data_IF_566534620046
#
_entry.id   IF_566534620046
#
_cell.length_a   1.000
_cell.length_b   1.000
_cell.length_c   1.000
_cell.angle_alpha   90.00
_cell.angle_beta   90.00
_cell.angle_gamma   90.00
#
_symmetry.space_group_name_H-M   'P 1'
#
loop_
_entity.id
_entity.type
_entity.pdbx_description
1 polymer ?
#
# COMPACT_ATOMS: atom_id res chain seq x y z
N UNK A 1 -10.60 3.21 4.32
CA UNK A 1 -11.23 4.04 3.10
C UNK A 1 -10.20 3.40 1.93
N UNK A 2 -10.77 3.13 0.88
CA UNK A 2 -10.20 2.92 -0.39
C UNK A 2 -9.79 4.41 -1.30
N UNK A 3 -8.98 4.47 -1.40
CA UNK A 3 -8.39 5.87 -2.41
C UNK A 3 -7.73 5.31 -3.53
N UNK A 4 -8.19 6.00 -4.67
CA UNK A 4 -7.80 5.89 -6.17
C UNK A 4 -7.45 7.55 -6.66
N UNK A 5 -6.53 7.26 -7.40
CA UNK A 5 -6.19 8.34 -8.18
C UNK A 5 -6.24 7.87 -10.04
N UNK A 6 -6.66 8.90 -11.05
CA UNK A 6 -6.22 8.32 -12.40
C UNK A 6 -5.29 9.83 -12.81
N UNK A 7 -4.69 8.63 -13.48
CA UNK A 7 -3.31 9.31 -14.53
C UNK A 7 -3.11 9.38 -15.65
N UNK A 8 -2.75 9.80 -16.77
CA UNK A 8 -2.55 9.49 -18.03
C UNK A 8 -0.71 9.10 -18.12
N UNK A 9 -0.73 7.60 -18.56
CA UNK A 9 0.61 7.16 -18.19
C UNK A 9 1.26 6.67 -19.72
N UNK A 10 2.27 6.98 -19.63
CA UNK A 10 2.72 6.54 -21.65
C UNK A 10 3.69 5.30 -21.45
N UNK A 11 3.44 4.34 -22.26
CA UNK A 11 4.08 2.77 -21.96
C UNK A 11 5.47 2.87 -22.53
N UNK A 12 6.36 2.60 -21.47
CA UNK A 12 7.77 2.43 -21.38
C UNK A 12 8.06 1.92 -22.88
N UNK A 13 7.48 1.05 -23.26
CA UNK A 13 7.69 -0.08 -24.35
C UNK A 13 7.51 0.42 -25.74
N UNK A 14 6.38 0.98 -25.97
CA UNK A 14 5.98 1.77 -27.21
C UNK A 14 4.91 2.91 -27.54
N UNK A 15 5.30 3.93 -26.30
CA UNK A 15 4.70 5.29 -26.13
C UNK A 15 3.75 5.72 -26.09
N UNK A 16 2.59 4.63 -25.86
CA UNK A 16 1.12 4.81 -25.82
C UNK A 16 0.71 5.52 -24.68
N UNK A 17 -0.01 6.57 -24.82
CA UNK A 17 -0.59 6.58 -23.59
C UNK A 17 -2.18 6.64 -23.23
N UNK A 18 -2.54 5.78 -22.40
CA UNK A 18 -3.55 5.14 -21.81
C UNK A 18 -3.97 5.87 -20.04
N UNK A 19 -4.92 5.89 -20.17
CA UNK A 19 -5.65 6.57 -18.56
C UNK A 19 -5.52 5.26 -18.14
N UNK A 20 -4.57 5.50 -16.42
CA UNK A 20 -4.91 4.31 -15.60
C UNK A 20 -5.13 4.65 -14.33
N UNK A 21 -6.39 3.75 -13.15
CA UNK A 21 -6.79 4.29 -12.11
C UNK A 21 -5.38 3.27 -11.17
N UNK A 22 -4.83 4.22 -10.24
CA UNK A 22 -4.09 3.53 -9.37
C UNK A 22 -4.36 3.91 -8.00
N UNK A 23 -3.99 2.73 -6.48
CA UNK A 23 -4.46 2.96 -5.34
C UNK A 23 -3.68 3.94 -4.98
N UNK A 24 -3.77 4.66 -3.78
CA UNK A 24 -2.94 5.63 -3.13
C UNK A 24 -3.00 4.63 -2.11
N UNK A 25 -4.37 3.98 -1.45
CA UNK A 25 -4.53 3.77 -0.08
C UNK A 25 -5.86 2.56 -0.04
N UNK A 26 -5.61 1.11 -0.01
CA UNK A 26 -7.08 0.12 0.32
C UNK A 26 -7.14 -0.18 1.49
N UNK A 27 -8.54 -0.51 1.39
CA UNK A 27 -9.04 -1.09 2.57
C UNK A 27 -9.52 -2.58 2.38
N UNK A 28 -8.58 -3.39 2.82
CA UNK A 28 -9.19 -4.87 2.51
C UNK A 28 -10.31 -5.55 3.23
N UNK A 29 -10.69 -4.53 4.12
CA UNK A 29 -12.49 -5.05 4.80
C UNK A 29 -13.03 -4.53 4.24
N UNK A 30 -13.22 -3.75 3.02
CA UNK A 30 -14.28 -2.93 2.11
C UNK A 30 -13.79 -3.42 0.65
N UNK A 31 -12.72 -4.10 0.27
CA UNK A 31 -12.24 -4.61 -0.86
C UNK A 31 -11.07 -5.66 -0.52
N UNK A 32 -11.73 -6.64 -0.60
CA UNK A 32 -11.20 -8.14 0.13
C UNK A 32 -10.14 -8.50 -1.29
N UNK A 33 -10.28 -8.18 -2.61
CA UNK A 33 -10.24 -8.56 -3.62
C UNK A 33 -9.00 -8.03 -4.08
N UNK A 34 -8.37 -6.72 -3.62
CA UNK A 34 -7.52 -5.77 -3.55
C UNK A 34 -6.01 -6.69 -2.77
N UNK A 35 -6.59 -7.15 -1.56
CA UNK A 35 -5.55 -8.32 -1.07
C UNK A 35 -4.94 -9.50 -1.89
N UNK A 36 -5.97 -9.99 -2.73
CA UNK A 36 -5.65 -11.01 -3.16
C UNK A 36 -4.06 -10.12 -4.96
N UNK A 37 -5.13 -9.18 -5.18
CA UNK A 37 -3.75 -8.16 -6.55
C UNK A 37 -2.82 -7.70 -5.56
N UNK A 38 -2.80 -7.63 -3.88
CA UNK A 38 -1.31 -7.37 -3.52
C UNK A 38 -0.38 -8.98 -3.44
N UNK A 39 -1.11 -9.55 -3.38
CA UNK A 39 0.15 -11.54 -3.17
C UNK A 39 -0.07 -11.79 -4.56
N UNK A 40 -0.57 -10.97 -5.93
CA UNK A 40 -0.23 -11.53 -7.26
C UNK A 40 0.78 -10.75 -7.45
N UNK A 41 1.17 -9.65 -6.77
CA UNK A 41 2.04 -8.53 -7.11
C UNK A 41 1.45 -7.79 -8.24
N UNK A 42 0.11 -7.34 -8.20
CA UNK A 42 -0.82 -6.78 -9.63
C UNK A 42 -1.78 -5.55 -9.02
N UNK A 43 -1.32 -4.78 -7.60
CA UNK A 43 -1.71 -3.42 -7.07
C UNK A 43 -0.67 -2.66 -8.31
N UNK A 44 -1.44 -1.45 -8.34
CA UNK A 44 -0.74 -0.78 -8.66
C UNK A 44 0.24 -1.32 -10.14
N UNK A 45 -0.24 -1.83 -10.99
CA UNK A 45 0.83 -2.96 -12.26
C UNK A 45 -0.05 -1.94 -12.85
N UNK A 46 0.81 -1.56 -14.02
CA UNK A 46 0.20 -1.04 -15.56
C UNK A 46 0.29 -2.19 -16.39
N UNK A 47 -0.56 -2.07 -17.33
CA UNK A 47 -0.34 -3.23 -18.64
C UNK A 47 -0.86 -2.46 -19.59
N UNK A 48 -0.10 -2.20 -20.57
CA UNK A 48 -0.12 -1.57 -21.84
C UNK A 48 -1.69 -2.26 -22.84
N UNK A 49 -2.42 -1.54 -22.70
CA UNK A 49 -3.56 -2.33 -24.01
C UNK A 49 -3.55 -2.10 -25.21
N UNK A 50 -2.14 -1.49 -25.97
CA UNK A 50 -1.38 -1.60 -27.23
C UNK A 50 -0.83 -2.79 -27.39
N UNK A 51 0.33 -2.93 -26.86
CA UNK A 51 1.60 -3.38 -26.86
C UNK A 51 1.89 -4.94 -26.13
N UNK A 52 0.77 -4.64 -24.78
CA UNK A 52 0.71 -5.97 -23.79
C UNK A 52 2.49 -5.58 -22.50
N UNK A 53 2.93 -4.92 -22.93
CA UNK A 53 4.01 -4.32 -21.89
C UNK A 53 3.40 -4.55 -20.29
N UNK A 54 3.91 -4.84 -19.39
CA UNK A 54 3.72 -4.75 -17.45
C UNK A 54 4.53 -3.69 -17.27
N UNK A 55 4.45 -2.76 -16.55
CA UNK A 55 5.14 -2.12 -15.50
C UNK A 55 4.69 -1.56 -14.41
N UNK A 56 5.48 -1.96 -13.00
CA UNK A 56 5.24 -1.55 -11.83
C UNK A 56 4.95 -0.19 -11.52
N UNK A 57 4.18 0.26 -11.44
CA UNK A 57 4.26 1.84 -10.83
C UNK A 57 4.51 2.05 -9.67
N UNK A 58 5.89 2.62 -9.72
CA UNK A 58 6.41 2.96 -7.88
C UNK A 58 5.90 4.11 -7.39
N UNK A 59 4.97 3.69 -6.99
CA UNK A 59 4.33 5.11 -5.91
C UNK A 59 4.43 4.75 -4.23
N UNK A 60 3.91 6.70 -3.63
CA UNK A 60 3.79 5.98 -2.19
C UNK A 60 1.95 5.26 -1.67
N UNK A 61 2.48 3.87 -1.26
CA UNK A 61 0.94 2.99 -0.96
C UNK A 61 0.79 2.61 0.46
N UNK A 62 -0.74 3.12 0.84
CA UNK A 62 -1.22 2.27 1.93
C UNK A 62 -2.03 1.31 1.88
N UNK A 63 -1.50 0.20 2.73
CA UNK A 63 -2.32 -0.74 2.75
C UNK A 63 -2.98 -0.91 4.17
N UNK A 64 -4.46 -1.16 4.14
CA UNK A 64 -4.83 -1.52 5.76
C UNK A 64 -5.91 -2.45 5.78
N UNK A 65 -5.60 -3.26 7.10
CA UNK A 65 -6.98 -3.76 7.19
C UNK A 65 -7.89 -3.58 8.38
N UNK A 66 -8.64 -3.28 8.08
CA UNK A 66 -9.88 -2.97 9.36
C UNK A 66 -10.32 -3.35 10.21
N UNK A 67 -10.44 -4.84 9.75
CA UNK A 67 -10.65 -6.35 10.97
C UNK A 67 -9.50 -6.56 11.96
N UNK A 68 -8.07 -7.08 10.99
CA UNK A 68 -6.67 -7.26 11.87
C UNK A 68 -6.11 -5.96 12.59
N UNK A 69 -7.11 -4.46 12.19
CA UNK A 69 -6.48 -3.42 12.81
C UNK A 69 -4.48 -3.32 12.58
N UNK A 70 -4.29 -3.24 11.25
CA UNK A 70 -3.03 -2.75 10.88
C UNK A 70 -2.72 -2.48 9.58
N UNK A 71 -1.85 -1.83 9.14
CA UNK A 71 -1.37 -1.31 8.27
C UNK A 71 0.19 -0.74 8.20
N UNK A 72 0.14 -0.53 6.90
CA UNK A 72 2.02 -0.93 6.15
C UNK A 72 1.82 0.47 5.28
N UNK A 73 2.50 0.63 5.24
CA UNK A 73 2.98 2.10 4.01
C UNK A 73 4.43 1.66 3.12
N UNK A 74 3.90 1.51 1.86
CA UNK A 74 4.79 1.69 0.99
C UNK A 74 5.58 2.70 0.61
N UNK A 75 7.36 2.69 0.66
CA UNK A 75 7.82 3.91 0.41
C UNK A 75 8.88 3.67 -0.72
N UNK A 76 8.51 4.22 -1.84
CA UNK A 76 9.35 3.47 -3.18
C UNK A 76 11.29 3.90 -2.58
N UNK A 77 11.55 3.29 -2.56
CA UNK A 77 13.32 3.50 -2.28
C UNK A 77 13.65 4.29 -3.18
N UNK A 78 13.42 4.48 -4.09
CA UNK A 78 14.01 5.70 -4.77
C UNK A 78 13.92 6.89 -3.98
N UNK A 79 12.80 7.23 -3.63
CA UNK A 79 12.38 8.49 -2.74
C UNK A 79 13.87 8.95 -1.55
N UNK A 80 13.63 7.49 -1.37
CA UNK A 80 14.92 7.27 -0.24
C UNK A 80 16.35 7.73 -0.79
N UNK A 81 16.79 7.07 -1.96
CA UNK A 81 18.25 7.41 -2.51
C UNK A 81 18.13 8.12 -3.06
N UNK A 82 17.21 8.89 -3.52
CA UNK A 82 17.85 10.84 -4.12
C UNK A 82 17.29 11.37 -3.10
N UNK A 83 17.28 10.99 -1.96
CA UNK A 83 16.75 12.52 -0.49
C UNK A 83 15.91 12.85 -0.83
N UNK A 84 14.75 12.53 -2.04
CA UNK A 84 13.98 13.11 -2.16
C UNK A 84 12.98 14.20 -1.01
N UNK A 85 12.75 15.56 -1.16
CA UNK A 85 12.12 16.64 -0.17
C UNK A 85 10.66 15.42 0.29
N UNK A 86 10.17 15.18 -1.02
CA UNK A 86 8.74 14.72 -0.78
C UNK A 86 8.74 13.71 0.46
N UNK A 87 10.13 13.21 1.10
CA UNK A 87 10.28 12.23 2.71
C UNK A 87 10.28 13.42 3.61
N UNK A 88 10.65 14.38 3.39
CA UNK A 88 10.02 15.29 5.02
C UNK A 88 8.74 15.92 5.28
N UNK A 89 7.82 15.86 3.54
CA UNK A 89 6.72 15.96 3.67
C UNK A 89 5.71 14.80 4.53
N UNK A 90 6.48 14.00 4.22
CA UNK A 90 5.75 12.07 4.68
C UNK A 90 6.08 12.00 6.21
N UNK A 91 7.02 11.83 6.57
CA UNK A 91 8.10 11.49 7.64
C UNK A 91 9.00 12.37 8.03
N UNK A 92 9.08 12.35 9.70
CA UNK A 92 9.43 12.37 10.78
C UNK A 92 11.39 12.27 10.82
N UNK A 93 12.03 12.23 11.50
CA UNK A 93 13.36 12.20 11.57
C UNK A 93 13.44 10.82 12.60
N UNK A 94 12.49 10.13 13.01
CA UNK A 94 12.19 8.98 14.10
C UNK A 94 11.86 7.99 12.48
N UNK A 95 11.31 8.59 11.59
CA UNK A 95 10.65 7.45 10.59
C UNK A 95 9.02 7.64 10.55
N UNK A 96 8.41 8.32 11.40
CA UNK A 96 7.16 8.05 11.28
C UNK A 96 6.25 9.05 10.60
N UNK A 97 4.90 8.65 9.85
CA UNK A 97 4.49 9.49 9.27
C UNK A 97 3.83 10.54 10.04
N UNK A 98 4.04 11.75 9.08
CA UNK A 98 3.73 13.27 9.34
C UNK A 98 2.27 13.33 9.08
N UNK A 99 1.64 13.19 10.65
CA UNK A 99 0.13 13.26 10.23
C UNK A 99 0.23 14.62 10.56
N UNK A 100 -1.05 15.05 9.72
CA UNK A 100 -1.31 16.79 10.53
C UNK A 100 -1.97 16.68 11.27
N UNK A 101 -1.71 17.49 12.59
CA UNK A 101 -2.65 17.51 13.50
C UNK A 101 -3.81 17.95 13.70
N UNK A 102 -4.62 18.77 12.65
CA UNK A 102 -6.69 18.78 12.58
C UNK A 102 -6.81 17.17 12.06
N UNK A 103 -5.78 16.12 11.98
CA UNK A 103 -6.24 14.74 11.88
C UNK A 103 -7.05 14.17 12.50
N UNK A 104 -7.81 14.42 13.05
CA UNK A 104 -8.54 13.41 14.27
C UNK A 104 -9.41 11.80 13.80
N UNK A 105 -8.48 11.02 13.94
CA UNK A 105 -9.19 9.34 13.17
C UNK A 105 -10.04 8.97 14.59
N UNK A 106 -10.58 8.23 14.14
CA UNK A 106 -11.85 7.53 14.88
C UNK A 106 -10.99 6.57 16.12
N UNK A 107 -11.38 6.05 17.13
CA UNK A 107 -10.22 5.71 18.03
C UNK A 107 -10.49 3.90 17.23
N UNK A 108 -11.51 3.79 16.66
CA UNK A 108 -11.78 2.66 15.79
C UNK A 108 -10.18 2.36 14.53
N UNK A 109 -10.03 3.61 14.23
CA UNK A 109 -8.37 3.32 13.16
C UNK A 109 -7.29 4.07 13.72
N UNK A 110 -7.45 4.12 15.46
CA UNK A 110 -5.85 4.38 15.80
C UNK A 110 -4.66 3.67 15.31
N UNK A 111 -4.67 2.24 14.79
CA UNK A 111 -4.00 1.42 14.08
C UNK A 111 -3.31 2.13 12.92
N UNK A 112 -4.03 3.13 12.60
CA UNK A 112 -3.43 3.90 10.99
C UNK A 112 -2.37 4.77 11.72
N UNK A 113 -2.20 5.07 12.51
CA UNK A 113 -1.29 6.55 13.40
C UNK A 113 0.23 6.22 12.83
N UNK A 114 0.41 4.70 13.01
CA UNK A 114 1.64 4.30 13.34
C UNK A 114 2.26 3.21 12.37
N UNK A 115 2.14 3.60 10.98
CA UNK A 115 1.99 2.35 9.96
C UNK A 115 3.58 1.69 9.82
N UNK A 116 3.61 0.54 9.82
CA UNK A 116 4.87 -0.30 9.38
C UNK A 116 5.19 -0.08 8.32
N UNK A 117 6.60 0.80 8.06
CA UNK A 117 7.50 1.22 6.45
C UNK A 117 7.69 0.34 6.16
N UNK A 118 7.56 0.00 5.03
CA UNK A 118 8.32 -1.12 3.74
C UNK A 118 9.22 -0.42 2.56
N UNK A 119 9.83 -0.32 2.55
CA UNK A 119 10.77 -0.07 1.20
C UNK A 119 10.60 -0.87 -0.22
N UNK A 120 9.83 -2.15 -0.45
CA UNK A 120 9.37 -2.52 -1.44
C UNK A 120 8.11 -3.52 -1.49
N UNK A 121 7.54 -3.07 -2.39
CA UNK A 121 6.25 -3.94 -2.70
C UNK A 121 6.52 -5.87 -1.92
N UNK A 122 7.77 -6.33 -2.50
CA UNK A 122 7.80 -7.73 -1.77
C UNK A 122 8.15 -7.97 -0.30
N UNK A 123 8.84 -6.92 0.34
CA UNK A 123 8.33 -6.34 1.40
C UNK A 123 6.95 -6.58 2.20
N UNK A 124 6.61 -5.23 1.59
CA UNK A 124 4.66 -5.44 2.27
C UNK A 124 4.25 -6.44 1.84
N UNK A 125 4.06 -7.44 1.09
CA UNK A 125 3.73 -8.60 0.36
C UNK A 125 3.69 -9.58 1.57
N UNK A 126 5.30 -9.99 1.98
CA UNK A 126 5.69 -11.01 2.91
C UNK A 126 5.14 -10.67 4.21
N UNK A 127 5.12 -9.33 4.51
CA UNK A 127 4.57 -9.06 5.62
C UNK A 127 2.56 -8.86 5.95
N UNK A 128 2.23 -8.72 4.98
CA UNK A 128 0.82 -9.14 4.93
C UNK A 128 0.61 -10.63 5.20
N UNK A 129 1.60 -10.91 4.46
CA UNK A 129 1.27 -13.01 4.32
C UNK A 129 1.74 -13.16 6.03
N UNK A 130 2.60 -12.70 6.61
CA UNK A 130 2.90 -12.57 7.91
C UNK A 130 1.91 -12.54 9.17
N UNK A 131 1.39 -11.43 8.79
CA UNK A 131 0.09 -11.19 9.46
C UNK A 131 -0.87 -12.00 9.78
N UNK A 132 -1.66 -12.38 8.26
CA UNK A 132 -2.40 -13.33 7.76
C UNK A 132 -2.04 -14.79 8.68
N UNK A 133 -0.56 -15.04 8.57
CA UNK A 133 -0.33 -16.36 9.46
C UNK A 133 -1.12 -16.00 10.64
N UNK A 134 -0.28 -14.93 11.18
CA UNK A 134 0.20 -14.72 12.81
C UNK A 134 -1.54 -14.96 13.27
N UNK A 135 -2.81 -13.80 12.46
CA UNK A 135 -4.42 -14.11 12.20
C UNK A 135 -4.93 -14.96 12.69
N UNK A 136 -4.59 -15.87 12.02
CA UNK A 136 -4.97 -17.56 11.94
C UNK A 136 -4.52 -18.76 13.11
N UNK A 137 -3.08 -18.73 13.36
CA UNK A 137 -2.96 -19.23 14.21
C UNK A 137 -3.27 -18.81 16.00
N UNK A 138 -3.68 -17.77 15.67
CA UNK A 138 -4.16 -16.40 17.30
C UNK A 138 -5.62 -16.97 17.35
N UNK A 139 -6.45 -16.96 16.36
CA UNK A 139 -7.79 -17.13 16.09
C UNK A 139 -8.00 -18.91 16.36
N UNK A 140 -7.85 -20.02 16.03
CA UNK A 140 -7.67 -20.83 15.86
C UNK A 140 -7.35 -21.67 17.24
N UNK A 141 -6.49 -21.00 17.85
CA UNK A 141 -6.01 -21.46 19.67
C UNK A 141 -7.64 -21.03 20.28
N UNK A 142 -7.87 -19.68 19.89
CA UNK A 142 -9.50 -18.98 20.38
C UNK A 142 -10.70 -19.98 20.31
N UNK A 143 -10.87 -20.80 19.62
CA UNK A 143 -11.85 -22.14 19.14
C UNK A 143 -11.78 -23.02 19.78
N UNK A 144 -10.84 -23.28 20.32
CA UNK A 144 -11.01 -24.32 21.00
C UNK A 144 -10.62 -24.71 22.62
N UNK A 145 -11.08 -23.19 23.47
CA UNK A 145 -10.86 -22.98 24.60
C UNK A 145 -12.30 -22.21 24.90
#
# INVERSE_FOLDING_TARGET
MTIKEEQIMGCPSCGHKQKMEFYQAVNVKLNPELKERLFRGEINLFKCDECGNRAVVDLVFLYHDADKRFCIQYCPFDLVAQRSDKLSGMYNIEGKLNIPANIKLPEAANYMYEPHIVLSLDEMIRYVQFREALYEKHTDKKRWH
#
